data_IF_557381186658
#
_entry.id   IF_557381186658
#
_cell.length_a   1.000
_cell.length_b   1.000
_cell.length_c   1.000
_cell.angle_alpha   90.00
_cell.angle_beta   90.00
_cell.angle_gamma   90.00
#
_symmetry.space_group_name_H-M   'P 1'
#
loop_
_entity.id
_entity.type
_entity.pdbx_description
1 polymer ?
#
# COMPACT_ATOMS: atom_id res chain seq x y z
N UNK A 1 23.32 -31.68 23.99
CA UNK A 1 24.12 -31.31 22.86
C UNK A 1 22.75 -31.96 21.71
N UNK A 2 22.26 -31.76 20.81
CA UNK A 2 21.77 -32.56 19.66
C UNK A 2 21.71 -31.19 18.43
N UNK A 3 22.50 -31.44 17.77
CA UNK A 3 21.93 -30.61 16.50
C UNK A 3 21.23 -31.60 15.42
N UNK A 4 19.89 -30.83 14.99
CA UNK A 4 19.63 -31.73 14.21
C UNK A 4 19.83 -30.53 12.63
N UNK A 5 20.25 -31.65 11.96
CA UNK A 5 20.38 -31.27 10.18
C UNK A 5 19.18 -31.73 9.47
N UNK A 6 18.39 -30.42 9.16
CA UNK A 6 17.51 -30.86 7.92
C UNK A 6 18.23 -30.47 6.65
N UNK A 7 18.35 -31.82 6.23
CA UNK A 7 18.29 -31.34 4.43
C UNK A 7 17.59 -31.73 3.62
N UNK A 8 16.77 -30.59 2.98
CA UNK A 8 16.00 -30.67 2.14
C UNK A 8 16.57 -30.52 0.42
N UNK A 9 16.68 -31.54 -0.10
CA UNK A 9 16.49 -31.92 -1.52
C UNK A 9 15.78 -31.28 -2.18
N UNK A 10 16.32 -30.23 -3.32
CA UNK A 10 15.66 -30.07 -4.17
C UNK A 10 15.43 -31.31 -5.18
N UNK A 11 13.82 -31.44 -5.60
CA UNK A 11 13.63 -32.73 -6.95
C UNK A 11 13.53 -31.42 -8.18
N UNK A 12 14.60 -31.30 -9.00
CA UNK A 12 14.30 -30.89 -10.40
C UNK A 12 13.19 -32.58 -10.99
N UNK A 13 12.34 -31.64 -11.48
CA UNK A 13 11.29 -32.16 -12.70
C UNK A 13 11.73 -31.63 -13.84
N UNK A 14 12.59 -32.47 -15.12
CA UNK A 14 12.71 -32.11 -16.44
C UNK A 14 11.72 -32.27 -17.62
N UNK A 15 10.55 -31.34 -17.75
CA UNK A 15 9.37 -31.45 -18.82
C UNK A 15 9.90 -31.76 -20.09
N UNK A 16 10.16 -32.88 -20.67
CA UNK A 16 10.25 -33.00 -21.75
C UNK A 16 9.21 -32.44 -22.81
N UNK A 17 9.98 -31.94 -23.79
CA UNK A 17 9.29 -31.07 -24.58
C UNK A 17 8.68 -32.01 -26.07
N UNK A 18 7.75 -32.68 -26.23
CA UNK A 18 7.38 -33.36 -27.44
C UNK A 18 7.30 -32.66 -29.04
N UNK A 19 7.62 -32.84 -30.26
CA UNK A 19 7.87 -32.13 -31.04
C UNK A 19 6.21 -32.67 -32.19
N UNK A 20 5.22 -32.17 -32.38
CA UNK A 20 4.29 -32.30 -32.95
C UNK A 20 4.47 -31.73 -34.50
N UNK A 21 4.37 -32.91 -35.45
CA UNK A 21 4.30 -33.16 -36.51
C UNK A 21 3.75 -32.25 -37.30
N UNK A 22 3.91 -31.31 -38.56
CA UNK A 22 3.34 -30.22 -39.23
C UNK A 22 3.04 -31.59 -40.38
N UNK A 23 1.40 -31.48 -40.49
CA UNK A 23 0.95 -31.77 -42.04
C UNK A 23 0.25 -30.75 -42.51
N UNK A 24 0.70 -30.40 -43.62
CA UNK A 24 0.85 -29.60 -44.93
C UNK A 24 -0.68 -30.06 -45.47
N UNK A 25 -1.39 -29.03 -45.43
CA UNK A 25 -2.61 -29.05 -46.24
C UNK A 25 -3.01 -27.50 -46.86
N UNK A 26 -2.81 -27.34 -48.42
CA UNK A 26 -2.85 -26.17 -48.84
C UNK A 26 -4.16 -26.01 -49.28
N UNK A 27 -4.87 -25.64 -48.92
CA UNK A 27 -6.04 -25.06 -49.40
C UNK A 27 -6.36 -23.50 -49.21
N UNK A 28 -6.26 -23.27 -50.72
CA UNK A 28 -6.27 -21.68 -51.22
C UNK A 28 -8.08 -21.38 -51.05
N UNK A 29 -8.17 -20.14 -50.21
CA UNK A 29 -9.27 -19.37 -50.14
C UNK A 29 -9.15 -18.02 -50.46
N UNK A 30 -9.53 -17.54 -51.38
CA UNK A 30 -9.42 -16.58 -51.81
C UNK A 30 -10.05 -15.33 -51.10
N UNK A 31 -10.03 -14.31 -50.03
CA UNK A 31 -10.87 -14.15 -48.95
C UNK A 31 -10.73 -12.75 -49.80
N UNK A 32 -11.66 -12.10 -50.32
CA UNK A 32 -11.63 -10.89 -50.58
C UNK A 32 -11.75 -9.64 -49.22
N UNK A 33 -10.50 -9.06 -48.86
CA UNK A 33 -10.00 -8.21 -47.82
C UNK A 33 -10.85 -6.61 -48.37
N UNK A 34 -12.25 -6.97 -47.72
CA UNK A 34 -12.97 -5.74 -47.22
C UNK A 34 -12.55 -5.40 -46.01
N UNK A 35 -12.05 -4.52 -46.53
CA UNK A 35 -10.85 -3.11 -45.04
C UNK A 35 -11.94 -2.57 -45.07
N UNK A 36 -12.75 -3.00 -44.09
CA UNK A 36 -13.69 -1.53 -43.24
C UNK A 36 -12.71 -0.84 -42.35
N UNK A 37 -12.83 0.65 -42.12
CA UNK A 37 -12.36 0.98 -41.45
C UNK A 37 -12.78 0.84 -39.95
N UNK A 38 -11.97 0.41 -39.17
CA UNK A 38 -11.73 -0.26 -38.05
C UNK A 38 -11.67 1.66 -37.07
N UNK A 39 -13.25 1.46 -37.22
CA UNK A 39 -13.51 2.30 -35.92
C UNK A 39 -13.22 2.62 -33.92
N UNK A 40 -11.57 2.96 -33.97
CA UNK A 40 -10.89 2.65 -32.87
C UNK A 40 -12.15 2.91 -31.92
N UNK A 41 -12.94 2.22 -30.74
CA UNK A 41 -13.39 2.76 -29.77
C UNK A 41 -12.60 3.13 -28.88
N UNK A 42 -12.76 4.11 -28.85
CA UNK A 42 -11.64 4.78 -27.54
C UNK A 42 -12.42 4.76 -26.26
N UNK A 43 -11.97 3.64 -25.87
CA UNK A 43 -12.45 2.99 -24.50
C UNK A 43 -12.19 4.80 -23.42
N UNK A 44 -13.06 4.97 -23.12
CA UNK A 44 -13.03 6.55 -21.77
C UNK A 44 -12.59 5.81 -21.05
N UNK A 45 -11.30 6.39 -20.54
CA UNK A 45 -10.59 6.60 -19.27
C UNK A 45 -11.24 6.51 -18.71
N UNK A 46 -11.10 5.45 -17.01
CA UNK A 46 -11.54 5.80 -16.21
C UNK A 46 -11.76 6.96 -15.22
N UNK A 47 -12.49 7.82 -14.91
CA UNK A 47 -12.34 8.90 -13.88
C UNK A 47 -12.18 8.61 -13.05
N UNK A 48 -11.07 9.69 -12.63
CA UNK A 48 -10.22 9.68 -11.33
C UNK A 48 -11.51 9.82 -10.20
N UNK A 49 -11.06 8.49 -9.10
CA UNK A 49 -12.05 8.59 -7.98
C UNK A 49 -12.20 9.99 -7.21
N UNK A 50 -13.00 10.36 -6.50
CA UNK A 50 -13.13 11.36 -5.94
C UNK A 50 -12.10 11.93 -4.64
N UNK A 51 -11.75 13.06 -4.28
CA UNK A 51 -10.38 12.52 -2.87
C UNK A 51 -11.91 12.48 -1.58
N UNK A 52 -11.04 11.83 -0.63
CA UNK A 52 -11.56 12.32 0.61
C UNK A 52 -12.09 13.62 0.85
N UNK A 53 -13.53 13.89 1.62
CA UNK A 53 -13.67 15.11 1.81
C UNK A 53 -14.82 14.38 3.19
N UNK A 54 -14.30 15.66 4.44
CA UNK A 54 -12.85 16.46 3.98
C UNK A 54 -12.09 16.19 4.14
N UNK A 55 -10.56 16.67 4.12
CA UNK A 55 -9.43 15.59 3.65
C UNK A 55 -8.97 15.49 5.22
N UNK A 56 -8.41 14.09 5.20
CA UNK A 56 -7.80 13.60 6.44
C UNK A 56 -6.38 14.11 7.14
N UNK A 57 -6.34 14.76 8.22
CA UNK A 57 -5.29 15.38 9.04
C UNK A 57 -4.78 14.42 9.83
N UNK A 58 -3.58 14.32 9.49
CA UNK A 58 -2.65 13.62 10.47
C UNK A 58 -1.95 14.23 11.16
N UNK A 59 -1.49 14.01 12.50
CA UNK A 59 -0.93 15.12 13.35
C UNK A 59 0.00 14.31 14.62
N UNK A 60 1.53 14.83 14.85
CA UNK A 60 1.97 14.00 15.28
C UNK A 60 2.50 14.66 16.05
N UNK A 61 2.96 14.63 17.68
CA UNK A 61 3.83 15.25 18.82
C UNK A 61 4.24 14.59 19.10
N UNK A 62 5.69 14.78 19.35
CA UNK A 62 7.02 14.32 20.26
C UNK A 62 8.27 14.88 20.46
N UNK A 63 9.67 14.54 21.07
CA UNK A 63 10.37 15.07 20.86
C UNK A 63 11.68 14.17 20.36
N UNK A 64 12.42 14.48 19.86
CA UNK A 64 13.48 13.82 19.52
C UNK A 64 14.29 13.15 20.74
N UNK A 65 15.40 12.20 20.95
CA UNK A 65 16.20 11.43 21.34
C UNK A 65 17.31 11.13 20.78
N UNK A 66 18.48 11.09 21.55
CA UNK A 66 20.19 10.57 21.19
C UNK A 66 19.47 9.35 20.20
N UNK A 67 18.41 8.21 20.10
CA UNK A 67 18.85 7.03 19.32
C UNK A 67 17.25 7.20 18.30
N UNK A 68 16.61 8.52 18.13
CA UNK A 68 15.49 8.44 17.42
C UNK A 68 14.70 9.14 17.78
N UNK A 69 13.48 8.88 18.32
CA UNK A 69 12.20 10.12 18.79
C UNK A 69 11.45 9.49 19.48
N UNK A 70 11.00 10.14 20.77
CA UNK A 70 9.59 9.74 21.28
C UNK A 70 8.39 10.49 21.09
N UNK A 71 7.47 9.38 20.33
CA UNK A 71 6.21 10.66 20.18
C UNK A 71 5.26 9.75 21.73
N UNK A 72 4.75 10.93 21.66
CA UNK A 72 3.93 11.58 23.07
C UNK A 72 2.75 11.58 22.17
N UNK A 73 2.17 11.56 20.91
CA UNK A 73 0.76 11.57 20.51
C UNK A 73 1.03 11.42 18.96
N UNK A 74 -0.08 10.47 18.79
CA UNK A 74 -0.10 10.46 17.05
C UNK A 74 -1.85 10.43 16.60
N UNK A 75 -2.39 11.45 15.96
CA UNK A 75 -3.65 11.40 15.77
C UNK A 75 -4.20 11.49 14.04
N UNK A 76 -5.38 11.10 14.34
CA UNK A 76 -5.89 10.97 12.22
C UNK A 76 -7.23 11.07 12.51
N UNK A 77 -7.58 12.92 11.88
CA UNK A 77 -8.58 13.08 11.79
C UNK A 77 -9.32 12.92 10.35
N UNK A 78 -10.35 11.93 10.29
CA UNK A 78 -10.64 11.45 9.10
C UNK A 78 -11.75 11.46 9.20
N UNK A 79 -12.74 11.50 7.66
CA UNK A 79 -14.60 11.65 7.63
C UNK A 79 -14.83 10.50 8.22
N UNK A 80 -16.11 10.62 8.81
CA UNK A 80 -16.45 9.28 9.10
C UNK A 80 -16.93 8.08 7.92
N UNK A 81 -17.05 6.79 8.79
CA UNK A 81 -17.20 5.62 7.19
C UNK A 81 -15.68 5.64 6.98
N UNK A 82 -14.67 6.16 7.06
CA UNK A 82 -13.26 5.80 7.09
C UNK A 82 -12.40 4.65 7.77
N UNK A 83 -11.51 4.36 7.16
CA UNK A 83 -11.05 2.98 7.93
C UNK A 83 -9.42 3.28 7.85
N UNK A 84 -8.83 3.32 9.39
CA UNK A 84 -7.52 4.24 9.43
C UNK A 84 -6.43 2.74 9.58
N UNK A 85 -5.58 2.71 8.64
CA UNK A 85 -4.56 1.41 8.91
C UNK A 85 -2.95 1.98 9.14
N UNK A 86 -2.80 1.32 10.30
CA UNK A 86 -1.64 1.91 11.07
C UNK A 86 -0.46 0.79 10.79
N UNK A 87 0.61 1.33 9.92
CA UNK A 87 1.72 0.15 9.58
C UNK A 87 2.98 0.14 10.11
N UNK A 88 3.69 -0.33 10.76
CA UNK A 88 5.33 -0.13 11.12
C UNK A 88 6.07 -0.66 10.29
N UNK A 89 7.17 -0.63 9.93
CA UNK A 89 8.18 -1.12 9.05
C UNK A 89 9.66 -0.93 9.77
N UNK A 90 10.42 -1.67 9.87
CA UNK A 90 11.60 -1.88 10.42
C UNK A 90 12.42 -2.88 10.13
N UNK A 91 13.86 -2.57 9.64
CA UNK A 91 15.03 -3.78 9.31
C UNK A 91 14.67 -4.53 10.25
N UNK A 92 14.53 -4.17 11.88
CA UNK A 92 14.58 -5.68 12.88
C UNK A 92 13.05 -5.23 12.94
N UNK A 93 12.16 -6.11 13.07
CA UNK A 93 10.77 -6.04 13.64
C UNK A 93 10.19 -6.05 14.83
N UNK A 94 11.61 -6.34 15.54
CA UNK A 94 10.89 -6.66 17.14
C UNK A 94 11.01 -4.48 17.43
N UNK A 95 11.20 -4.05 16.60
CA UNK A 95 11.62 -2.49 16.72
C UNK A 95 10.11 -1.78 16.49
N UNK A 96 8.74 -2.67 15.98
CA UNK A 96 7.72 -2.36 15.45
C UNK A 96 6.62 -2.68 17.12
N UNK A 97 5.96 -2.08 17.17
CA UNK A 97 4.83 -2.52 18.26
C UNK A 97 3.88 -3.81 17.99
N UNK A 98 3.63 -3.50 16.59
CA UNK A 98 2.94 -4.59 15.91
C UNK A 98 3.29 -4.13 14.07
N UNK A 99 3.01 -4.96 13.40
CA UNK A 99 3.33 -5.08 11.94
C UNK A 99 2.06 -3.89 11.15
N UNK A 100 1.01 -4.72 11.24
CA UNK A 100 -0.53 -3.64 10.51
C UNK A 100 -0.99 -3.85 11.95
N UNK A 101 -1.92 -2.92 11.82
CA UNK A 101 -3.61 -2.43 13.14
C UNK A 101 -4.34 -1.69 12.17
N UNK A 102 -5.74 -2.31 12.22
CA UNK A 102 -6.77 -1.93 11.11
C UNK A 102 -7.52 -1.07 12.85
N UNK A 103 -7.87 0.00 12.16
CA UNK A 103 -8.76 0.96 13.22
C UNK A 103 -9.73 1.75 12.11
N UNK A 104 -11.17 1.13 12.61
CA UNK A 104 -12.23 1.82 12.02
C UNK A 104 -12.96 3.13 12.20
N UNK A 105 -13.14 3.57 11.72
CA UNK A 105 -13.97 5.41 12.27
C UNK A 105 -15.46 5.07 12.54
N UNK A 106 -16.07 5.05 13.37
CA UNK A 106 -17.41 5.00 13.22
C UNK A 106 -18.49 5.60 13.00
N UNK A 107 -19.69 5.49 12.43
CA UNK A 107 -20.84 5.61 11.97
C UNK A 107 -20.86 6.83 12.20
N UNK A 108 -21.93 7.97 11.35
CA UNK A 108 -22.58 9.30 11.40
C UNK A 108 -22.47 10.14 10.62
N UNK A 109 -21.74 11.37 11.20
CA UNK A 109 -21.66 12.87 10.10
C UNK A 109 -20.34 13.51 10.27
N UNK A 110 -19.63 13.82 9.41
CA UNK A 110 -18.62 14.88 9.83
C UNK A 110 -17.20 14.21 9.85
N UNK A 111 -16.57 14.85 10.96
CA UNK A 111 -15.26 13.85 10.80
C UNK A 111 -14.91 13.40 12.10
N UNK A 112 -13.74 12.36 12.34
CA UNK A 112 -14.05 12.03 13.92
C UNK A 112 -12.12 11.87 14.34
N UNK A 113 -11.86 11.99 15.54
CA UNK A 113 -10.51 12.10 15.72
C UNK A 113 -10.08 10.95 16.11
N UNK A 114 -9.29 10.59 15.77
CA UNK A 114 -8.57 8.58 16.32
C UNK A 114 -7.44 8.79 16.63
N UNK A 115 -7.09 8.60 18.01
CA UNK A 115 -5.31 8.10 18.83
C UNK A 115 -4.91 7.34 17.93
N UNK A 116 -3.81 7.20 17.77
CA UNK A 116 -3.18 5.68 17.18
C UNK A 116 -1.72 5.09 18.29
N UNK A 117 -2.58 5.05 19.27
CA UNK A 117 -1.87 4.96 20.85
C UNK A 117 -1.11 3.90 20.38
N UNK A 118 -0.71 3.03 19.78
CA UNK A 118 0.44 2.20 19.35
C UNK A 118 1.52 2.54 19.04
N UNK A 119 1.43 3.51 18.67
CA UNK A 119 2.69 4.54 18.07
C UNK A 119 2.99 5.67 19.10
N UNK A 120 2.49 5.77 20.17
CA UNK A 120 2.67 6.82 21.14
C UNK A 120 3.88 6.32 22.48
N UNK A 121 5.27 6.04 21.76
CA UNK A 121 6.05 5.59 22.24
C UNK A 121 7.23 6.19 22.01
N UNK A 122 8.41 5.42 22.23
CA UNK A 122 9.91 5.63 21.61
C UNK A 122 10.05 4.57 20.86
N UNK A 123 10.87 5.04 19.53
CA UNK A 123 11.44 4.43 18.25
C UNK A 123 12.60 5.18 18.16
N UNK A 124 13.35 3.73 18.02
CA UNK A 124 15.25 4.24 16.67
C UNK A 124 15.12 4.69 15.92
N UNK A 125 16.04 5.49 15.30
CA UNK A 125 15.73 5.95 13.95
C UNK A 125 16.51 4.45 12.94
N UNK A 126 15.52 4.93 12.11
CA UNK A 126 15.11 3.84 10.91
C UNK A 126 13.77 2.86 10.74
N UNK A 127 13.33 3.50 12.13
CA UNK A 127 11.62 2.78 11.97
C UNK A 127 10.53 3.51 10.84
N UNK A 128 9.75 3.31 10.20
CA UNK A 128 8.91 4.16 9.08
C UNK A 128 7.76 3.49 9.83
N UNK A 129 6.64 4.99 10.16
CA UNK A 129 5.55 4.67 10.14
C UNK A 129 4.71 4.80 9.77
N UNK A 130 3.74 4.62 9.13
CA UNK A 130 2.86 4.43 8.01
C UNK A 130 1.72 4.51 8.31
N UNK A 131 0.63 5.24 7.98
CA UNK A 131 -0.63 5.70 8.30
C UNK A 131 -1.60 5.92 6.84
N UNK A 132 -2.68 4.93 6.62
CA UNK A 132 -3.92 4.61 5.44
C UNK A 132 -4.97 5.06 5.84
N UNK A 133 -5.21 6.34 5.70
CA UNK A 133 -6.98 6.65 5.40
C UNK A 133 -7.69 6.52 4.12
N UNK A 134 -8.40 5.55 4.28
CA UNK A 134 -9.04 4.55 3.15
C UNK A 134 -10.76 4.66 3.03
N UNK A 135 -11.51 4.45 2.34
CA UNK A 135 -12.94 4.80 2.11
C UNK A 135 -13.25 4.29 0.47
N UNK A 136 -14.34 3.67 0.71
CA UNK A 136 -14.79 2.79 -0.73
C UNK A 136 -15.24 4.17 -1.86
N UNK A 137 -14.61 3.70 -3.02
CA UNK A 137 -15.10 4.72 -3.91
C UNK A 137 -14.41 6.23 -3.65
N UNK A 138 -13.37 6.07 -2.79
CA UNK A 138 -12.76 7.26 -2.84
C UNK A 138 -11.34 7.14 -2.96
N UNK A 139 -10.38 7.98 -3.35
CA UNK A 139 -8.83 8.54 -3.24
C UNK A 139 -8.72 8.45 -1.99
N UNK A 140 -7.52 7.63 -1.03
CA UNK A 140 -7.17 7.41 0.44
C UNK A 140 -6.04 8.42 0.43
N UNK A 141 -5.88 8.68 1.79
CA UNK A 141 -4.87 9.70 2.20
C UNK A 141 -3.55 8.46 2.54
N UNK A 142 -2.47 8.85 1.91
CA UNK A 142 -1.11 8.17 2.64
C UNK A 142 0.19 9.65 3.76
N UNK A 143 0.06 8.45 5.15
CA UNK A 143 0.84 9.76 5.31
C UNK A 143 2.23 8.69 6.03
N UNK A 144 3.25 8.97 6.47
CA UNK A 144 4.36 8.42 6.64
C UNK A 144 5.40 9.01 7.80
N UNK A 145 5.92 8.38 8.20
CA UNK A 145 7.35 9.28 9.27
C UNK A 145 8.19 8.50 9.77
N UNK A 146 9.47 8.41 8.63
CA UNK A 146 10.79 8.17 8.83
C UNK A 146 11.67 8.86 10.16
N UNK A 147 11.58 7.87 10.80
CA UNK A 147 12.41 7.97 12.33
C UNK A 147 13.77 8.66 12.40
N UNK A 148 14.35 9.51 12.42
CA UNK A 148 15.47 9.59 12.15
C UNK A 148 16.53 9.94 13.29
N UNK A 149 17.92 9.93 13.07
CA UNK A 149 18.58 10.02 14.77
C UNK A 149 18.95 11.78 14.39
N UNK A 150 18.58 11.62 16.26
CA UNK A 150 18.91 13.12 16.52
C UNK A 150 18.03 13.99 15.78
N UNK A 151 17.25 14.21 14.82
CA UNK A 151 15.89 15.04 13.97
C UNK A 151 14.75 14.69 14.33
N UNK A 152 13.86 15.52 13.94
CA UNK A 152 12.76 15.47 13.52
C UNK A 152 12.14 14.20 12.77
N UNK A 153 11.05 13.40 13.22
CA UNK A 153 10.62 12.12 11.86
C UNK A 153 10.41 13.32 10.45
N UNK A 154 10.99 12.21 9.30
CA UNK A 154 10.56 13.15 8.12
C UNK A 154 9.30 12.57 7.40
N UNK A 155 8.41 13.65 7.82
CA UNK A 155 7.18 13.20 6.84
C UNK A 155 6.99 13.12 5.19
N UNK A 156 6.18 12.35 5.14
CA UNK A 156 6.06 12.46 3.32
C UNK A 156 4.25 11.66 3.80
N UNK A 157 3.91 12.31 2.83
CA UNK A 157 2.49 12.06 1.88
C UNK A 157 2.07 11.84 0.48
N UNK A 158 1.15 11.30 0.20
CA UNK A 158 0.25 10.92 -0.49
C UNK A 158 -0.93 10.80 -0.65
N UNK A 159 -1.08 9.90 -2.17
CA UNK A 159 -2.74 9.42 -2.10
C UNK A 159 -2.31 7.58 -2.38
N UNK A 160 -3.65 7.15 -2.09
CA UNK A 160 -3.88 5.81 -2.14
C UNK A 160 -5.01 5.37 -3.46
N UNK A 161 -4.86 4.72 -4.14
CA UNK A 161 -5.97 4.34 -5.32
C UNK A 161 -6.66 3.27 -4.94
N UNK A 162 -7.59 2.81 -4.77
CA UNK A 162 -8.38 1.60 -4.40
C UNK A 162 -8.11 1.18 -3.37
N UNK A 163 -8.07 -0.27 -3.15
CA UNK A 163 -7.99 -1.26 -1.89
C UNK A 163 -6.40 -1.56 -1.69
N UNK A 164 -5.53 -0.71 -2.94
CA UNK A 164 -4.14 -1.42 -2.82
C UNK A 164 -3.55 -0.20 -1.84
N UNK A 165 -2.67 -0.87 -1.34
CA UNK A 165 -2.04 0.48 0.27
C UNK A 165 -0.63 0.28 -0.60
N UNK A 166 -0.90 1.16 -1.76
CA UNK A 166 0.33 1.42 -2.98
C UNK A 166 0.35 2.81 -2.88
N UNK A 167 1.11 3.34 -2.38
CA UNK A 167 1.22 4.91 -2.30
C UNK A 167 1.48 5.52 -3.41
N UNK A 168 0.27 6.36 -4.05
CA UNK A 168 0.85 7.04 -5.34
C UNK A 168 1.04 8.54 -5.39
N UNK A 169 1.05 9.48 -6.00
CA UNK A 169 1.08 11.08 -6.59
C UNK A 169 -0.54 11.66 -6.09
N UNK A 170 -0.78 12.34 -5.40
CA UNK A 170 -1.92 12.98 -5.26
C UNK A 170 -2.51 13.81 -6.93
N UNK A 171 -3.81 13.22 -7.07
CA UNK A 171 -4.14 14.20 -8.56
C UNK A 171 -4.55 15.33 -8.18
N UNK A 172 -4.18 16.29 -8.77
CA UNK A 172 -3.76 17.79 -8.46
C UNK A 172 -5.40 18.27 -8.91
#
# INVERSE_FOLDING_TARGET
MERAHFDIGGRSTDGSARPISMSLLAALMTFGLVAGPAAGQEYPLPSPLPQLSPPPLVRIVGRTTKVGARITRLSVRAPVGATIISKCVAKNKRRCPYSQRVVGVAGGVGTRTIHVNGFERSFRAGVVLQLYVVKAGRTGKYTSFKIQLRKTPLRRDGCITGLTLIPVGCPG
#
